data_IF_204212914878
#
_entry.id   IF_204212914878
#
_cell.length_a   1.000
_cell.length_b   1.000
_cell.length_c   1.000
_cell.angle_alpha   90.00
_cell.angle_beta   90.00
_cell.angle_gamma   90.00
#
_symmetry.space_group_name_H-M   'P 1'
#
loop_
_entity.id
_entity.type
_entity.pdbx_description
1 polymer ?
#
# COMPACT_ATOMS: atom_id res chain seq x y z
N UNK A 1 -85.87 52.98 3.63
CA UNK A 1 -85.11 52.06 2.71
C UNK A 1 -84.99 52.46 1.30
N UNK A 2 -84.03 53.03 0.46
CA UNK A 2 -82.34 52.78 0.99
C UNK A 2 -81.49 53.54 0.05
N UNK A 3 -80.36 54.44 0.35
CA UNK A 3 -79.81 55.44 -0.04
C UNK A 3 -78.49 55.39 -0.30
N UNK A 4 -78.28 55.81 -1.37
CA UNK A 4 -76.65 56.39 -2.55
C UNK A 4 -75.20 56.15 -2.13
N UNK A 5 -75.08 56.02 -3.01
CA UNK A 5 -73.29 55.99 -2.88
C UNK A 5 -72.56 57.69 -2.68
N UNK A 6 -71.80 57.78 -1.85
CA UNK A 6 -70.52 58.57 -2.29
C UNK A 6 -69.33 58.50 -1.38
N UNK A 7 -67.68 59.02 -1.48
CA UNK A 7 -66.97 59.13 -1.58
C UNK A 7 -66.78 59.72 0.05
N UNK A 8 -65.40 59.08 0.62
CA UNK A 8 -64.65 59.76 1.59
C UNK A 8 -63.29 58.75 1.56
N UNK A 9 -62.13 59.24 2.10
CA UNK A 9 -61.37 60.56 2.39
C UNK A 9 -60.26 60.55 3.37
N UNK A 10 -58.65 61.29 2.83
CA UNK A 10 -57.56 61.23 3.65
C UNK A 10 -57.84 61.04 5.33
N UNK A 11 -56.40 61.15 5.90
CA UNK A 11 -55.73 61.19 7.20
C UNK A 11 -55.03 60.23 7.15
N UNK A 12 -53.51 59.83 6.95
CA UNK A 12 -52.66 60.84 7.87
C UNK A 12 -52.27 60.32 8.97
N UNK A 13 -50.93 59.69 9.13
CA UNK A 13 -50.20 60.15 10.40
C UNK A 13 -49.37 58.99 10.49
N UNK A 14 -47.70 59.35 10.47
CA UNK A 14 -46.67 58.10 11.16
C UNK A 14 -46.29 58.81 12.37
N UNK A 15 -45.70 58.19 13.15
CA UNK A 15 -44.46 58.81 13.76
C UNK A 15 -43.27 57.83 14.12
N UNK A 16 -42.04 58.88 14.28
CA UNK A 16 -41.08 57.96 14.03
C UNK A 16 -40.34 58.04 16.11
N UNK A 17 -39.53 57.17 16.45
CA UNK A 17 -38.99 57.23 17.83
C UNK A 17 -38.22 55.82 18.32
N UNK A 18 -37.35 55.03 18.33
CA UNK A 18 -35.81 55.49 18.93
C UNK A 18 -36.13 55.38 20.25
N UNK A 19 -35.95 54.62 21.49
CA UNK A 19 -36.07 54.45 22.66
C UNK A 19 -35.14 53.58 23.60
N UNK A 20 -34.62 52.71 23.60
CA UNK A 20 -33.08 52.22 24.18
C UNK A 20 -33.67 51.91 25.84
N UNK A 21 -32.58 51.22 26.43
CA UNK A 21 -32.49 50.42 27.35
C UNK A 21 -33.76 49.52 28.37
N UNK A 22 -33.54 48.58 28.99
CA UNK A 22 -32.12 48.13 29.91
C UNK A 22 -32.28 46.98 30.50
N UNK A 23 -31.37 45.68 30.88
CA UNK A 23 -30.04 45.46 30.80
C UNK A 23 -29.39 44.46 29.69
N UNK A 24 -29.32 42.80 30.86
CA UNK A 24 -28.38 42.67 31.77
C UNK A 24 -27.30 41.66 31.29
N UNK A 25 -26.31 42.37 31.78
CA UNK A 25 -25.28 41.17 32.00
C UNK A 25 -24.82 41.60 33.57
N UNK A 26 -23.64 41.88 33.75
CA UNK A 26 -22.00 41.03 33.56
C UNK A 26 -21.94 39.47 33.60
N UNK A 27 -21.48 38.68 33.81
CA UNK A 27 -19.61 38.57 34.11
C UNK A 27 -19.75 37.70 32.18
N UNK A 28 -18.23 37.94 31.33
CA UNK A 28 -16.97 38.02 31.76
C UNK A 28 -16.04 37.16 32.73
N UNK A 29 -14.65 36.80 32.05
CA UNK A 29 -13.88 37.18 31.35
C UNK A 29 -12.43 36.59 31.28
N UNK A 30 -11.83 36.23 30.85
CA UNK A 30 -10.77 37.91 29.43
C UNK A 30 -10.26 37.04 28.24
N UNK A 31 -9.50 37.95 27.62
CA UNK A 31 -8.37 37.23 26.83
C UNK A 31 -7.11 37.60 26.60
N UNK A 32 -6.00 36.82 26.35
CA UNK A 32 -4.91 37.81 25.99
C UNK A 32 -4.02 37.04 25.04
N UNK A 33 -3.72 37.17 23.91
CA UNK A 33 -2.11 36.95 23.27
C UNK A 33 -1.32 37.78 23.95
N UNK A 34 0.34 37.75 23.93
CA UNK A 34 1.27 37.59 23.83
C UNK A 34 2.52 36.97 23.98
N UNK A 35 3.79 37.09 23.78
CA UNK A 35 5.09 36.28 23.33
C UNK A 35 6.08 36.50 23.79
N UNK A 36 6.91 36.03 23.37
CA UNK A 36 8.38 36.11 23.22
C UNK A 36 9.19 35.99 24.40
N UNK A 37 10.77 34.85 23.95
CA UNK A 37 11.67 34.63 25.29
C UNK A 37 11.38 34.00 26.02
N UNK A 38 11.41 32.44 25.93
CA UNK A 38 12.87 31.95 25.10
C UNK A 38 14.16 31.26 25.74
N UNK A 39 14.60 30.12 25.31
CA UNK A 39 16.07 29.54 25.03
C UNK A 39 16.15 28.70 24.88
N UNK A 40 17.36 28.29 24.04
CA UNK A 40 17.72 26.67 22.67
C UNK A 40 17.78 25.84 23.38
N UNK A 41 17.48 24.51 22.39
CA UNK A 41 18.47 23.49 22.12
C UNK A 41 17.71 22.90 20.81
N UNK A 42 19.01 22.26 20.10
CA UNK A 42 18.37 21.81 18.98
C UNK A 42 18.24 20.30 19.26
N UNK A 43 17.70 19.31 18.07
CA UNK A 43 17.00 20.05 16.65
C UNK A 43 16.52 19.00 15.95
N UNK A 44 15.12 19.14 15.31
CA UNK A 44 14.69 17.92 14.30
C UNK A 44 13.89 18.76 13.40
N UNK A 45 14.59 18.53 11.97
CA UNK A 45 13.92 19.23 10.84
C UNK A 45 12.48 19.08 10.44
N UNK A 46 12.20 20.58 9.99
CA UNK A 46 10.48 20.54 9.48
C UNK A 46 10.59 20.14 8.25
N UNK A 47 9.74 18.79 7.81
CA UNK A 47 9.18 18.30 7.31
C UNK A 47 7.74 19.04 6.74
N UNK A 48 7.99 19.69 5.69
CA UNK A 48 6.85 20.56 5.22
C UNK A 48 5.65 19.43 5.03
N UNK A 49 4.46 19.72 5.47
CA UNK A 49 3.14 18.61 5.34
C UNK A 49 2.14 19.18 4.21
N UNK A 50 2.63 18.48 3.30
CA UNK A 50 1.32 19.29 1.88
C UNK A 50 0.19 18.49 2.32
N UNK A 51 -0.76 19.43 2.02
CA UNK A 51 -2.30 19.23 2.55
C UNK A 51 -2.63 18.56 1.07
N UNK A 52 -2.59 17.24 1.04
CA UNK A 52 -2.88 16.24 -0.56
C UNK A 52 -4.19 15.70 -1.00
N UNK A 53 -4.70 17.22 -1.40
CA UNK A 53 -5.94 17.56 -2.57
C UNK A 53 -5.47 16.53 -3.18
N UNK A 54 -6.07 15.27 -2.93
CA UNK A 54 -6.94 13.67 -4.06
C UNK A 54 -6.41 13.72 -5.00
N UNK A 55 -5.21 14.03 -5.50
CA UNK A 55 -4.86 13.82 -7.17
C UNK A 55 -3.01 13.10 -7.28
N UNK A 56 -3.93 12.00 -7.74
CA UNK A 56 -2.39 10.59 -7.67
C UNK A 56 -1.26 10.47 -7.32
N UNK A 57 -1.64 9.93 -5.87
CA UNK A 57 -0.62 9.25 -4.72
C UNK A 57 0.39 8.50 -5.70
N UNK A 58 -0.51 7.43 -6.29
CA UNK A 58 0.32 6.01 -7.19
C UNK A 58 1.44 6.20 -7.81
N UNK A 59 1.19 7.31 -8.82
CA UNK A 59 2.38 7.73 -9.89
C UNK A 59 3.95 7.78 -9.69
N UNK A 60 4.40 8.12 -8.29
CA UNK A 60 5.51 8.29 -7.58
C UNK A 60 6.25 7.82 -6.68
N UNK A 61 5.85 6.21 -6.77
CA UNK A 61 6.68 5.33 -6.24
C UNK A 61 7.01 4.10 -6.39
N UNK A 62 6.87 4.43 -8.21
CA UNK A 62 7.61 3.50 -9.15
C UNK A 62 8.49 3.85 -9.60
N UNK A 63 9.83 4.38 -8.98
CA UNK A 63 11.24 4.76 -9.67
C UNK A 63 11.87 3.35 -10.62
N UNK A 64 11.55 3.57 -11.51
CA UNK A 64 12.69 2.25 -12.39
C UNK A 64 13.83 2.72 -12.14
N UNK A 65 14.60 1.42 -11.42
CA UNK A 65 16.48 1.75 -11.72
C UNK A 65 16.53 1.42 -13.12
N UNK A 66 16.96 1.85 -13.73
CA UNK A 66 17.43 1.49 -14.91
C UNK A 66 19.13 1.48 -14.80
N UNK A 67 19.32 0.03 -14.49
CA UNK A 67 20.41 -0.62 -14.76
C UNK A 67 20.73 -0.41 -16.25
N UNK A 68 20.84 0.22 -17.34
CA UNK A 68 21.10 0.34 -19.05
C UNK A 68 22.30 -0.24 -19.22
N UNK A 69 21.90 -1.44 -19.74
CA UNK A 69 23.46 -2.52 -19.97
C UNK A 69 24.25 -1.85 -21.30
N UNK A 70 25.67 -1.44 -20.76
CA UNK A 70 26.55 -1.46 -21.97
C UNK A 70 27.11 -2.33 -22.44
N UNK A 71 26.89 -3.05 -23.15
CA UNK A 71 27.82 -3.96 -24.10
C UNK A 71 28.87 -3.55 -24.42
N UNK A 72 30.10 -3.96 -24.02
CA UNK A 72 31.26 -4.40 -24.60
C UNK A 72 31.60 -5.75 -24.82
N UNK A 73 31.74 -6.33 -26.29
CA UNK A 73 31.80 -7.19 -27.29
C UNK A 73 33.09 -7.28 -27.19
N UNK A 74 34.23 -7.98 -26.76
CA UNK A 74 35.44 -8.09 -26.85
C UNK A 74 36.34 -9.84 -27.02
N UNK A 75 36.66 -10.13 -28.23
CA UNK A 75 36.87 -11.79 -28.15
C UNK A 75 37.21 -12.75 -27.60
N UNK A 76 36.91 -13.90 -27.79
CA UNK A 76 37.38 -14.66 -26.94
C UNK A 76 38.52 -15.45 -26.96
N UNK A 77 39.27 -14.90 -28.01
CA UNK A 77 40.83 -15.07 -28.19
C UNK A 77 42.00 -14.48 -27.55
N UNK A 78 42.14 -14.26 -26.53
CA UNK A 78 43.32 -13.91 -26.25
C UNK A 78 44.11 -14.81 -25.29
N UNK A 79 44.41 -16.00 -25.42
CA UNK A 79 45.26 -17.03 -25.23
C UNK A 79 46.72 -15.99 -25.16
N UNK A 80 47.33 -15.45 -24.12
CA UNK A 80 48.71 -15.19 -23.26
C UNK A 80 49.10 -16.07 -22.36
N UNK A 81 49.89 -17.01 -22.38
CA UNK A 81 50.43 -17.67 -21.58
C UNK A 81 51.55 -17.09 -21.12
N UNK A 82 51.63 -16.08 -19.97
CA UNK A 82 52.08 -15.60 -18.82
C UNK A 82 52.98 -16.80 -18.29
N UNK A 83 53.44 -17.39 -18.47
CA UNK A 83 54.15 -18.37 -17.45
C UNK A 83 54.24 -17.98 -16.35
N UNK A 84 53.85 -18.21 -15.51
CA UNK A 84 54.02 -18.20 -13.48
C UNK A 84 55.09 -18.72 -13.71
N UNK A 85 56.11 -18.67 -13.19
CA UNK A 85 57.44 -19.66 -12.99
C UNK A 85 56.86 -20.23 -11.97
N UNK A 86 56.97 -21.61 -11.55
CA UNK A 86 56.26 -22.37 -10.11
C UNK A 86 57.35 -22.16 -9.04
N UNK A 87 56.82 -21.74 -7.83
CA UNK A 87 57.37 -22.24 -6.72
C UNK A 87 57.32 -23.40 -6.35
N UNK A 88 58.14 -24.70 -6.18
CA UNK A 88 57.71 -25.68 -6.05
C UNK A 88 57.57 -26.07 -4.20
N UNK A 89 56.64 -25.77 -3.95
CA UNK A 89 55.80 -26.04 -2.31
C UNK A 89 55.16 -26.87 -2.47
N UNK A 90 55.31 -28.09 -2.03
CA UNK A 90 53.56 -29.14 -1.54
C UNK A 90 52.70 -28.65 -1.10
N UNK A 91 52.24 -28.72 -1.97
CA UNK A 91 50.27 -27.97 -1.79
C UNK A 91 49.71 -29.47 -1.41
N UNK A 92 49.56 -29.45 -0.36
CA UNK A 92 48.81 -30.66 0.49
C UNK A 92 47.75 -30.05 0.93
N UNK A 93 46.94 -30.52 -0.36
CA UNK A 93 45.11 -30.37 -0.72
C UNK A 93 44.19 -31.08 0.48
N UNK A 94 44.37 -30.87 1.44
CA UNK A 94 43.72 -31.95 2.80
C UNK A 94 42.15 -31.76 2.32
N UNK A 95 40.77 -32.80 1.94
CA UNK A 95 39.48 -33.62 1.90
C UNK A 95 38.74 -33.25 2.67
N UNK A 96 37.57 -32.66 3.30
CA UNK A 96 36.86 -32.63 3.92
C UNK A 96 35.54 -33.49 3.36
N UNK A 97 34.07 -34.04 3.77
CA UNK A 97 33.39 -34.57 3.20
C UNK A 97 32.12 -32.82 3.89
N UNK A 98 32.09 -32.68 4.59
CA UNK A 98 31.69 -31.55 5.23
C UNK A 98 32.11 -30.76 6.00
N UNK A 99 31.20 -29.38 6.56
CA UNK A 99 31.69 -28.48 7.12
C UNK A 99 32.07 -28.98 8.81
N UNK A 100 31.64 -29.78 9.28
CA UNK A 100 32.02 -30.40 10.54
C UNK A 100 33.01 -31.18 10.87
N UNK A 101 33.65 -31.57 9.69
CA UNK A 101 34.62 -32.39 9.66
C UNK A 101 35.95 -31.37 9.49
N UNK A 102 35.79 -30.39 8.57
CA UNK A 102 36.86 -29.28 9.05
C UNK A 102 37.07 -28.46 10.29
N UNK A 103 35.81 -28.40 10.97
CA UNK A 103 36.01 -27.67 12.36
C UNK A 103 36.59 -28.51 13.68
N UNK A 104 36.03 -30.03 13.16
CA UNK A 104 36.76 -31.02 13.75
C UNK A 104 38.44 -30.73 13.54
N UNK A 105 38.61 -30.63 12.45
CA UNK A 105 40.36 -30.78 12.18
C UNK A 105 41.07 -29.17 12.79
N UNK A 106 40.30 -27.97 12.03
CA UNK A 106 40.63 -26.49 12.91
C UNK A 106 40.65 -26.77 14.30
N UNK A 107 39.34 -27.43 14.82
CA UNK A 107 39.67 -27.34 16.61
C UNK A 107 41.15 -28.23 17.15
N UNK A 108 41.13 -29.41 16.45
CA UNK A 108 42.45 -30.09 16.86
C UNK A 108 43.92 -29.61 16.48
N UNK A 109 43.85 -28.84 14.95
CA UNK A 109 44.87 -28.97 14.43
C UNK A 109 45.41 -27.30 15.61
N UNK A 110 44.85 -26.42 15.78
CA UNK A 110 44.99 -24.88 16.68
C UNK A 110 45.82 -25.22 18.36
N UNK A 111 45.56 -26.48 18.62
CA UNK A 111 46.48 -27.29 19.82
C UNK A 111 47.49 -27.06 19.68
N UNK A 112 48.30 -27.14 18.19
CA UNK A 112 49.52 -27.30 18.05
C UNK A 112 50.43 -26.36 17.36
N UNK A 113 49.55 -25.35 16.73
CA UNK A 113 50.50 -24.54 15.99
C UNK A 113 49.13 -23.27 15.36
N UNK A 114 49.35 -21.91 15.40
CA UNK A 114 48.69 -20.91 15.13
C UNK A 114 47.65 -20.77 13.35
N UNK A 115 46.72 -20.68 13.36
CA UNK A 115 45.99 -20.89 11.96
C UNK A 115 45.71 -19.92 11.65
N UNK A 116 45.54 -19.35 10.50
CA UNK A 116 44.66 -18.38 10.00
C UNK A 116 43.75 -19.16 8.77
N UNK A 117 42.40 -18.67 8.71
CA UNK A 117 41.48 -18.94 7.87
C UNK A 117 41.40 -18.02 6.63
N UNK A 118 41.15 -18.38 5.78
CA UNK A 118 40.80 -17.44 4.50
C UNK A 118 39.22 -18.16 3.73
N UNK A 119 38.52 -17.32 3.81
CA UNK A 119 37.35 -18.17 3.53
C UNK A 119 36.64 -16.90 1.99
N UNK A 120 36.61 -17.57 0.51
CA UNK A 120 35.98 -17.08 -0.58
C UNK A 120 34.57 -16.51 -0.42
N UNK A 121 33.68 -16.37 0.37
CA UNK A 121 32.81 -15.20 0.25
C UNK A 121 31.82 -16.32 -0.09
N UNK A 122 31.49 -17.58 -0.91
CA UNK A 122 30.70 -18.57 -1.19
C UNK A 122 29.62 -18.64 0.09
N UNK A 123 28.20 -19.44 -0.32
CA UNK A 123 27.50 -19.82 0.79
C UNK A 123 28.07 -20.86 1.38
N UNK A 124 28.98 -21.76 0.39
CA UNK A 124 29.50 -23.05 1.42
C UNK A 124 30.79 -22.44 2.59
N UNK A 125 31.23 -21.33 2.27
CA UNK A 125 32.38 -20.64 3.05
C UNK A 125 31.16 -20.14 4.13
N UNK A 126 29.99 -19.53 4.01
CA UNK A 126 29.15 -19.14 5.29
C UNK A 126 28.76 -20.40 6.18
N UNK A 127 28.40 -21.32 5.40
CA UNK A 127 28.65 -22.70 6.37
C UNK A 127 29.60 -22.93 6.88
N UNK A 128 31.09 -23.12 6.67
CA UNK A 128 32.06 -24.13 7.22
C UNK A 128 31.84 -22.68 8.81
N UNK A 129 32.00 -21.21 8.10
CA UNK A 129 32.50 -20.07 9.08
C UNK A 129 31.37 -20.46 10.56
N UNK A 130 30.09 -20.69 10.31
CA UNK A 130 28.80 -20.93 11.15
C UNK A 130 29.15 -21.92 12.35
N UNK A 131 29.16 -23.22 11.35
CA UNK A 131 30.13 -24.14 11.78
C UNK A 131 31.32 -23.95 12.70
N UNK A 132 32.19 -23.08 12.57
CA UNK A 132 33.21 -23.05 13.53
C UNK A 132 32.78 -22.54 14.59
N UNK A 133 32.19 -21.23 14.25
CA UNK A 133 31.11 -20.35 15.23
C UNK A 133 30.96 -21.46 16.59
N UNK A 134 30.59 -22.07 16.15
CA UNK A 134 29.57 -23.61 16.96
C UNK A 134 30.65 -24.16 17.75
N UNK A 135 31.45 -24.71 16.88
CA UNK A 135 32.56 -25.23 17.24
C UNK A 135 33.51 -24.69 18.44
N UNK A 136 34.00 -23.37 18.25
CA UNK A 136 34.93 -22.71 19.19
C UNK A 136 33.83 -22.01 20.09
N UNK A 137 32.35 -22.51 20.50
CA UNK A 137 31.29 -21.51 21.60
C UNK A 137 31.66 -20.06 21.19
N UNK A 138 31.85 -20.02 19.93
CA UNK A 138 32.08 -18.16 19.59
C UNK A 138 30.48 -17.88 18.64
N UNK A 139 29.71 -18.60 18.71
CA UNK A 139 28.47 -18.02 18.26
C UNK A 139 27.42 -17.27 18.75
N UNK A 140 27.47 -16.01 18.24
CA UNK A 140 26.96 -14.55 18.57
C UNK A 140 25.49 -14.87 19.28
N UNK A 141 24.75 -15.47 19.83
CA UNK A 141 23.31 -15.90 19.86
C UNK A 141 22.55 -14.77 20.77
N UNK A 142 23.34 -14.25 21.34
CA UNK A 142 22.30 -13.02 21.83
C UNK A 142 22.00 -11.70 20.62
N UNK A 143 23.41 -11.66 19.81
CA UNK A 143 23.45 -10.38 18.50
C UNK A 143 22.49 -10.50 17.59
N UNK A 144 22.06 -11.99 17.49
CA UNK A 144 21.42 -12.61 16.54
C UNK A 144 19.73 -12.47 16.80
N UNK A 145 19.82 -13.21 17.96
CA UNK A 145 18.19 -12.60 18.65
C UNK A 145 17.93 -11.58 18.70
N UNK A 146 18.99 -10.57 19.05
CA UNK A 146 18.67 -9.19 19.24
C UNK A 146 18.22 -8.56 17.88
N UNK A 147 19.26 -8.48 17.14
CA UNK A 147 18.93 -8.53 15.57
C UNK A 147 17.78 -8.90 14.42
N UNK A 148 17.13 -9.89 15.54
CA UNK A 148 16.10 -10.52 14.63
C UNK A 148 14.91 -10.17 15.14
N UNK A 149 15.08 -9.56 16.87
CA UNK A 149 13.59 -9.08 17.66
C UNK A 149 13.24 -7.73 17.14
N UNK A 150 14.35 -6.89 16.93
CA UNK A 150 14.48 -5.38 16.19
C UNK A 150 13.73 -5.49 14.63
N UNK A 151 14.23 -6.23 14.23
CA UNK A 151 13.86 -6.58 12.81
C UNK A 151 12.14 -6.79 12.75
N UNK A 152 12.07 -8.28 13.30
CA UNK A 152 10.42 -8.22 13.82
C UNK A 152 9.66 -7.19 14.17
N UNK A 153 10.32 -6.35 15.15
CA UNK A 153 9.02 -5.13 15.78
C UNK A 153 8.97 -3.80 14.95
N UNK A 154 10.25 -3.40 14.33
CA UNK A 154 10.31 -2.80 12.86
C UNK A 154 9.16 -3.14 11.72
N UNK A 155 8.84 -4.10 11.62
CA UNK A 155 8.03 -5.12 10.29
C UNK A 155 7.12 -4.72 10.93
N UNK A 156 6.60 -5.15 12.01
CA UNK A 156 5.19 -5.26 12.74
C UNK A 156 4.31 -3.82 12.93
N UNK A 157 5.62 -2.81 13.43
CA UNK A 157 4.98 -1.32 13.11
C UNK A 157 4.74 -0.50 12.06
N UNK A 158 5.53 -1.78 10.80
CA UNK A 158 5.30 -0.71 9.42
C UNK A 158 3.97 -1.67 9.07
N UNK A 159 4.00 -3.22 9.44
CA UNK A 159 2.59 -3.43 8.70
C UNK A 159 1.09 -2.86 9.48
N UNK A 160 1.70 -2.54 10.77
CA UNK A 160 0.11 -2.12 11.19
C UNK A 160 -0.22 -0.66 10.63
N UNK A 161 1.33 0.24 10.50
CA UNK A 161 1.09 1.93 9.88
C UNK A 161 0.15 1.40 8.60
N UNK A 162 0.63 0.32 7.31
CA UNK A 162 0.59 0.37 6.49
C UNK A 162 -1.31 -0.46 6.26
N UNK A 163 -1.58 -1.11 7.39
CA UNK A 163 -3.13 -1.30 7.74
C UNK A 163 -4.02 -0.60 7.84
N UNK A 164 -3.31 0.39 8.98
CA UNK A 164 -4.38 1.75 9.80
C UNK A 164 -4.38 2.91 8.13
N UNK A 165 -3.48 2.87 7.00
CA UNK A 165 -3.25 3.92 5.90
C UNK A 165 -4.51 2.73 4.97
N UNK A 166 -4.13 1.90 4.56
CA UNK A 166 -5.39 1.00 3.89
C UNK A 166 -6.57 1.68 4.30
N UNK A 167 -6.86 0.88 5.78
CA UNK A 167 -8.16 1.37 6.21
C UNK A 167 -8.68 2.57 6.21
N UNK A 168 -7.95 3.47 6.11
CA UNK A 168 -8.15 5.01 6.65
C UNK A 168 -9.03 5.25 5.03
N UNK A 169 -7.70 5.00 3.99
CA UNK A 169 -8.09 5.02 2.20
C UNK A 169 -9.72 4.94 1.92
N UNK A 170 -9.64 2.93 2.19
CA UNK A 170 -10.70 2.61 1.98
C UNK A 170 -12.18 2.92 2.48
N UNK A 171 -12.13 3.41 3.87
CA UNK A 171 -13.18 4.86 4.81
C UNK A 171 -13.48 5.55 4.22
N UNK A 172 -12.40 6.25 3.44
CA UNK A 172 -12.73 7.57 2.86
C UNK A 172 -13.56 7.57 1.64
N UNK A 173 -12.75 6.89 1.06
CA UNK A 173 -13.62 6.22 -0.46
C UNK A 173 -14.70 5.62 -0.31
N UNK A 174 -15.49 5.08 0.94
CA UNK A 174 -16.60 4.33 0.62
C UNK A 174 -17.17 5.95 1.15
N UNK A 175 -16.87 6.70 2.07
CA UNK A 175 -17.84 8.01 2.32
C UNK A 175 -18.04 8.84 1.54
N UNK A 176 -17.35 8.77 0.64
CA UNK A 176 -17.60 9.68 -0.73
C UNK A 176 -18.48 8.94 -1.97
N UNK A 177 -18.71 7.73 -2.03
CA UNK A 177 -19.56 6.98 -2.62
C UNK A 177 -20.68 7.14 -2.12
N UNK A 178 -20.70 6.79 -0.61
CA UNK A 178 -22.14 6.91 0.30
C UNK A 178 -22.91 8.40 -0.02
N UNK A 179 -21.96 9.37 0.16
CA UNK A 179 -22.06 10.70 0.28
C UNK A 179 -23.27 11.10 -1.31
N UNK A 180 -22.06 10.35 -2.33
CA UNK A 180 -22.65 10.43 -3.56
C UNK A 180 -23.79 9.84 -4.24
N UNK A 181 -24.37 9.09 -3.61
CA UNK A 181 -24.99 7.88 -3.63
C UNK A 181 -25.98 8.06 -4.54
N UNK A 182 -27.31 9.43 -3.38
CA UNK A 182 -28.56 10.12 -3.95
C UNK A 182 -28.36 10.58 -5.08
N UNK A 183 -26.91 11.20 -5.50
CA UNK A 183 -26.63 12.24 -6.35
C UNK A 183 -26.89 11.50 -7.60
N UNK A 184 -25.84 10.37 -7.00
CA UNK A 184 -25.87 9.19 -8.61
C UNK A 184 -27.21 9.00 -9.32
N UNK A 185 -28.15 8.05 -8.31
CA UNK A 185 -29.16 7.65 -8.37
C UNK A 185 -30.74 8.82 -8.59
N UNK A 186 -30.35 10.44 -8.50
CA UNK A 186 -30.72 11.03 -9.02
C UNK A 186 -32.28 10.98 -7.73
N UNK A 187 -31.80 10.63 -6.44
CA UNK A 187 -33.09 10.93 -5.36
C UNK A 187 -33.25 12.12 -4.79
N UNK A 188 -31.64 12.97 -5.21
CA UNK A 188 -32.06 14.41 -4.75
C UNK A 188 -33.11 15.05 -5.37
N UNK A 189 -33.49 14.39 -6.54
CA UNK A 189 -34.29 15.47 -7.64
C UNK A 189 -35.74 14.65 -7.60
N UNK A 190 -35.91 13.04 -7.32
CA UNK A 190 -37.28 12.35 -7.10
C UNK A 190 -37.72 12.77 -5.69
N UNK A 191 -36.91 12.87 -4.72
CA UNK A 191 -37.31 13.40 -3.33
C UNK A 191 -36.07 14.44 -3.05
N UNK A 192 -36.46 16.03 -2.91
CA UNK A 192 -35.81 16.90 -2.65
C UNK A 192 -36.25 16.91 -0.95
N UNK A 193 -34.21 16.86 -0.47
CA UNK A 193 -34.73 17.14 0.96
C UNK A 193 -33.84 18.26 1.32
N UNK A 194 -34.50 19.13 2.26
CA UNK A 194 -34.24 20.87 2.45
C UNK A 194 -32.70 21.07 2.72
N UNK A 195 -31.68 19.72 3.37
CA UNK A 195 -30.69 19.97 3.70
C UNK A 195 -29.25 20.63 2.74
N UNK A 196 -28.79 21.52 2.51
CA UNK A 196 -28.24 22.27 1.31
C UNK A 196 -26.68 21.43 1.36
N UNK A 197 -26.14 20.93 2.23
CA UNK A 197 -24.80 19.96 1.71
C UNK A 197 -25.13 18.96 0.83
N UNK A 198 -25.64 18.82 -0.53
CA UNK A 198 -25.76 17.70 -0.96
C UNK A 198 -24.41 17.88 -2.29
N UNK A 199 -23.91 16.72 -2.23
CA UNK A 199 -22.63 16.47 -3.39
C UNK A 199 -23.07 16.13 -4.19
N UNK A 200 -22.36 16.99 -5.38
CA UNK A 200 -23.14 17.46 -6.95
C UNK A 200 -22.75 15.84 -7.61
N UNK A 201 -23.79 15.64 -8.65
CA UNK A 201 -23.99 14.62 -9.42
C UNK A 201 -22.80 14.14 -10.44
N UNK A 202 -22.06 15.70 -10.64
CA UNK A 202 -21.11 15.41 -10.88
C UNK A 202 -19.58 15.10 -10.33
N UNK A 203 -19.44 15.54 -9.17
CA UNK A 203 -18.52 15.31 -8.48
C UNK A 203 -18.52 13.41 -8.28
N UNK A 204 -20.04 13.49 -7.28
CA UNK A 204 -20.28 11.57 -7.27
C UNK A 204 -19.80 10.60 -8.84
N UNK A 205 -20.20 10.85 -10.29
CA UNK A 205 -20.32 10.79 -10.97
C UNK A 205 -18.31 10.58 -11.31
N UNK A 206 -17.93 11.21 -11.08
CA UNK A 206 -16.00 11.49 -10.96
C UNK A 206 -15.26 10.71 -10.20
N UNK A 207 -15.82 10.56 -8.57
CA UNK A 207 -15.53 9.56 -7.69
C UNK A 207 -15.97 7.97 -8.21
N UNK A 208 -16.70 8.22 -8.62
CA UNK A 208 -17.26 6.68 -9.33
C UNK A 208 -16.41 6.10 -10.17
N UNK A 209 -16.08 7.12 -11.26
CA UNK A 209 -15.07 6.91 -12.45
C UNK A 209 -13.76 6.61 -11.75
N UNK A 210 -13.57 7.16 -10.36
CA UNK A 210 -12.17 6.98 -10.61
C UNK A 210 -11.93 5.69 -9.51
N UNK A 211 -13.02 5.14 -8.67
CA UNK A 211 -13.19 3.89 -8.28
C UNK A 211 -13.09 2.93 -8.96
N UNK A 212 -14.00 2.94 -10.22
CA UNK A 212 -14.06 1.58 -11.32
C UNK A 212 -12.51 1.51 -11.76
N UNK A 213 -11.86 2.51 -11.62
CA UNK A 213 -10.95 2.87 -12.74
C UNK A 213 -9.45 2.33 -11.96
N UNK A 214 -9.40 2.18 -10.53
CA UNK A 214 -8.66 1.62 -9.05
C UNK A 214 -8.95 0.22 -9.34
N UNK A 215 -10.00 0.12 -9.09
CA UNK A 215 -10.42 -1.37 -9.10
C UNK A 215 -9.94 -2.46 -10.33
N UNK A 216 -9.52 -1.62 -11.65
CA UNK A 216 -8.84 -2.14 -12.71
C UNK A 216 -7.60 -2.59 -12.41
N UNK A 217 -6.66 -0.93 -11.21
CA UNK A 217 -5.54 -1.55 -11.93
C UNK A 217 -4.50 -2.40 -10.81
N UNK A 218 -5.39 -2.97 -9.83
CA UNK A 218 -4.83 -3.46 -9.13
C UNK A 218 -5.24 -5.28 -9.33
N UNK A 219 -4.18 -5.11 -9.65
CA UNK A 219 -3.67 -6.75 -9.84
C UNK A 219 -4.33 -7.81 -9.44
N UNK A 220 -5.39 -8.48 -9.81
CA UNK A 220 -6.45 -9.74 -9.23
C UNK A 220 -7.70 -9.11 -8.87
N UNK A 221 -8.09 -7.90 -8.82
CA UNK A 221 -9.24 -7.53 -8.15
C UNK A 221 -10.52 -7.52 -9.34
N UNK A 222 -10.08 -7.06 -10.03
CA UNK A 222 -11.15 -7.39 -11.23
C UNK A 222 -11.15 -8.54 -12.00
N UNK A 223 -10.64 -9.25 -11.74
CA UNK A 223 -10.27 -10.74 -11.76
C UNK A 223 -11.56 -10.99 -10.61
N UNK A 224 -10.69 -10.99 -9.32
CA UNK A 224 -11.93 -11.59 -8.32
C UNK A 224 -13.15 -11.34 -8.30
N UNK A 225 -13.55 -9.93 -8.76
CA UNK A 225 -14.76 -9.55 -8.88
C UNK A 225 -16.04 -10.49 -10.06
N UNK A 226 -15.28 -10.04 -11.40
CA UNK A 226 -15.59 -10.78 -12.16
C UNK A 226 -15.82 -12.13 -12.71
N UNK A 227 -15.09 -13.08 -12.18
CA UNK A 227 -14.77 -14.74 -12.18
C UNK A 227 -16.18 -15.41 -10.80
N UNK A 228 -15.98 -14.11 -9.83
CA UNK A 228 -17.08 -15.04 -8.49
C UNK A 228 -18.34 -13.93 -9.25
N UNK A 229 -18.87 -13.25 -10.12
CA UNK A 229 -19.92 -12.64 -10.20
C UNK A 229 -19.77 -11.78 -11.27
N UNK A 230 -19.99 -11.82 -12.24
CA UNK A 230 -20.46 -10.52 -13.80
C UNK A 230 -21.11 -9.60 -13.51
N UNK A 231 -22.20 -9.77 -12.74
CA UNK A 231 -23.22 -9.06 -11.81
C UNK A 231 -23.17 -8.28 -11.29
N UNK A 232 -21.28 -8.36 -10.26
CA UNK A 232 -21.26 -7.40 -9.74
C UNK A 232 -20.93 -6.07 -10.64
N UNK A 233 -19.86 -6.82 -11.49
CA UNK A 233 -19.68 -5.49 -12.15
C UNK A 233 -20.75 -4.42 -12.94
N UNK A 234 -22.15 -5.19 -13.30
CA UNK A 234 -23.01 -4.49 -14.08
C UNK A 234 -23.98 -3.60 -13.08
N UNK A 235 -23.90 -4.07 -11.80
CA UNK A 235 -23.99 -3.06 -10.48
C UNK A 235 -23.30 -1.92 -10.30
N UNK A 236 -22.34 -2.37 -10.16
CA UNK A 236 -21.20 -1.27 -9.65
C UNK A 236 -21.41 -0.08 -11.04
N UNK A 237 -21.49 -0.35 -12.17
CA UNK A 237 -21.62 0.40 -13.47
C UNK A 237 -23.18 1.19 -13.81
N UNK A 238 -24.13 0.54 -12.92
CA UNK A 238 -25.45 1.02 -12.74
C UNK A 238 -26.00 2.01 -12.60
N UNK A 239 -25.53 3.11 -12.38
CA UNK A 239 -25.71 4.33 -12.08
C UNK A 239 -25.71 5.60 -13.77
N UNK A 240 -24.38 5.17 -14.32
CA UNK A 240 -24.32 5.62 -15.97
C UNK A 240 -25.19 4.87 -16.80
N UNK A 241 -25.93 3.71 -16.60
CA UNK A 241 -26.74 2.97 -17.43
C UNK A 241 -28.47 3.45 -17.28
N UNK A 242 -28.77 3.94 -15.65
CA UNK A 242 -29.87 4.87 -15.64
C UNK A 242 -30.56 6.21 -15.88
N UNK A 243 -28.92 7.23 -16.20
CA UNK A 243 -29.18 8.22 -16.48
C UNK A 243 -29.43 8.29 -18.18
N UNK A 244 -29.50 7.52 -18.97
CA UNK A 244 -30.09 8.17 -20.30
C UNK A 244 -31.92 7.61 -20.46
N UNK A 245 -32.22 6.61 -19.01
CA UNK A 245 -33.72 6.13 -18.86
C UNK A 245 -34.00 7.55 -18.12
N UNK A 246 -33.27 7.84 -17.03
CA UNK A 246 -33.94 8.78 -16.34
C UNK A 246 -34.35 9.98 -16.82
N UNK A 247 -33.16 10.20 -18.01
CA UNK A 247 -33.66 11.59 -19.13
C UNK A 247 -34.64 11.13 -20.06
N UNK A 248 -34.55 9.97 -20.17
CA UNK A 248 -36.01 9.53 -21.64
C UNK A 248 -36.85 9.52 -20.73
N UNK A 249 -37.28 9.11 -19.42
CA UNK A 249 -38.63 9.28 -19.05
C UNK A 249 -39.06 10.71 -18.58
N UNK A 250 -37.96 11.64 -17.96
CA UNK A 250 -37.90 12.88 -17.95
C UNK A 250 -38.32 13.86 -19.27
N UNK A 251 -37.74 13.58 -20.47
CA UNK A 251 -38.13 14.17 -21.78
C UNK A 251 -39.29 13.57 -21.92
N UNK A 252 -39.77 12.51 -22.21
CA UNK A 252 -41.30 12.14 -22.27
C UNK A 252 -42.27 13.18 -21.48
N UNK A 253 -42.02 13.08 -20.05
CA UNK A 253 -43.09 14.02 -19.11
C UNK A 253 -42.47 15.49 -19.56
N UNK A 254 -41.86 16.13 -19.78
CA UNK A 254 -41.72 17.71 -19.89
C UNK A 254 -42.79 18.14 -21.26
N UNK A 255 -42.26 16.83 -22.21
CA UNK A 255 -43.31 17.23 -23.38
C UNK A 255 -44.32 16.93 -23.50
N UNK A 256 -44.89 16.67 -22.35
CA UNK A 256 -46.64 16.31 -22.31
C UNK A 256 -46.50 14.98 -22.96
N UNK A 257 -45.88 13.65 -23.05
CA UNK A 257 -46.32 12.85 -23.67
C UNK A 257 -46.95 11.56 -22.84
N UNK A 258 -47.48 11.87 -21.94
CA UNK A 258 -48.42 10.90 -21.08
C UNK A 258 -48.29 9.37 -20.88
N UNK A 259 -48.94 9.19 -22.38
CA UNK A 259 -48.94 7.40 -22.63
C UNK A 259 -47.64 7.15 -22.70
N UNK A 260 -46.62 7.69 -23.84
CA UNK A 260 -45.33 7.40 -23.19
C UNK A 260 -44.68 7.65 -22.30
N UNK A 261 -44.73 8.20 -21.37
CA UNK A 261 -44.31 8.42 -20.20
C UNK A 261 -44.69 7.48 -18.89
N UNK A 262 -45.94 7.23 -19.41
CA UNK A 262 -46.05 6.39 -18.25
C UNK A 262 -46.03 4.48 -18.49
N UNK A 263 -45.33 4.06 -20.13
CA UNK A 263 -45.01 3.32 -20.47
C UNK A 263 -43.45 3.26 -19.71
N UNK A 264 -42.63 4.27 -20.53
CA UNK A 264 -41.29 4.50 -20.21
C UNK A 264 -40.99 3.93 -18.74
N UNK A 265 -41.99 4.59 -17.24
CA UNK A 265 -41.94 4.80 -16.20
C UNK A 265 -42.14 3.27 -15.81
N UNK A 266 -43.01 2.58 -16.36
CA UNK A 266 -42.69 1.02 -16.73
C UNK A 266 -42.01 0.17 -16.13
N UNK A 267 -41.33 0.49 -17.33
CA UNK A 267 -40.06 0.22 -18.33
C UNK A 267 -38.52 0.30 -17.52
N UNK A 268 -38.53 1.14 -17.25
CA UNK A 268 -37.56 1.84 -16.01
C UNK A 268 -37.80 1.13 -14.63
N UNK A 269 -38.91 0.97 -14.02
CA UNK A 269 -39.27 0.45 -12.81
C UNK A 269 -38.95 -0.66 -13.17
N UNK A 270 -39.64 -1.57 -13.50
CA UNK A 270 -39.03 -3.35 -14.19
C UNK A 270 -37.60 -3.37 -14.46
N UNK A 271 -36.95 -2.35 -15.01
CA UNK A 271 -35.68 -2.64 -15.07
C UNK A 271 -35.00 -2.70 -13.89
N UNK A 272 -34.89 -1.49 -13.10
CA UNK A 272 -34.68 -1.18 -11.44
C UNK A 272 -34.69 -2.24 -10.24
N UNK A 273 -36.02 -2.95 -10.53
CA UNK A 273 -36.35 -4.30 -9.83
C UNK A 273 -35.81 -5.19 -9.86
N UNK A 274 -35.71 -5.23 -10.91
CA UNK A 274 -34.32 -6.54 -11.68
C UNK A 274 -32.93 -6.42 -10.94
N UNK A 275 -32.45 -5.30 -10.45
CA UNK A 275 -31.43 -5.33 -10.17
C UNK A 275 -30.87 -5.15 -8.44
N UNK A 276 -32.30 -4.96 -7.89
CA UNK A 276 -32.70 -4.65 -6.70
C UNK A 276 -32.74 -6.04 -5.91
N UNK A 277 -33.37 -6.89 -6.83
CA UNK A 277 -33.82 -8.24 -6.25
C UNK A 277 -32.07 -9.23 -6.68
N UNK A 278 -31.43 -9.05 -7.36
CA UNK A 278 -30.26 -9.65 -7.51
C UNK A 278 -30.60 -11.43 -8.54
N UNK A 279 -31.82 -11.62 -8.77
CA UNK A 279 -32.24 -12.43 -9.55
C UNK A 279 -31.36 -12.44 -11.33
N UNK A 280 -30.55 -12.21 -11.76
CA UNK A 280 -30.22 -11.45 -12.73
C UNK A 280 -29.72 -13.15 -13.85
N UNK A 281 -29.80 -13.93 -12.89
CA UNK A 281 -29.64 -15.19 -14.11
C UNK A 281 -30.22 -15.79 -15.11
N UNK A 282 -31.71 -15.22 -15.29
CA UNK A 282 -32.52 -15.38 -16.41
C UNK A 282 -33.49 -14.61 -16.63
N UNK A 283 -32.63 -13.24 -16.26
CA UNK A 283 -33.65 -11.88 -16.16
C UNK A 283 -33.37 -11.16 -17.63
N UNK A 284 -34.14 -11.04 -18.52
CA UNK A 284 -34.13 -10.77 -19.86
C UNK A 284 -33.98 -8.93 -19.60
N UNK A 285 -34.22 -8.35 -20.11
CA UNK A 285 -34.07 -6.79 -20.15
C UNK A 285 -35.21 -6.26 -21.11
N UNK A 286 -35.94 -5.32 -20.15
CA UNK A 286 -37.49 -4.86 -20.26
C UNK A 286 -37.44 -4.39 -22.16
N UNK A 287 -38.42 -4.68 -22.97
CA UNK A 287 -38.20 -4.91 -24.30
C UNK A 287 -38.51 -3.02 -24.37
N UNK A 288 -38.07 -2.54 -25.78
CA UNK A 288 -38.37 -0.88 -25.73
C UNK A 288 -37.52 0.00 -24.56
N UNK A 289 -36.58 -0.57 -23.83
CA UNK A 289 -36.13 0.25 -23.22
C UNK A 289 -34.73 0.80 -23.33
N UNK A 290 -34.34 0.13 -24.46
CA UNK A 290 -33.81 0.85 -25.41
C UNK A 290 -34.06 2.19 -26.37
N UNK A 291 -35.40 2.22 -26.49
CA UNK A 291 -35.90 3.50 -27.06
C UNK A 291 -36.11 4.82 -26.04
N UNK A 292 -36.14 4.30 -24.57
CA UNK A 292 -36.23 5.16 -23.32
C UNK A 292 -34.87 5.36 -23.35
N UNK A 293 -33.87 4.88 -23.16
CA UNK A 293 -32.54 5.30 -23.27
C UNK A 293 -32.17 6.25 -24.21
N UNK A 294 -32.71 5.93 -25.75
CA UNK A 294 -32.42 6.78 -27.14
C UNK A 294 -33.12 8.05 -26.77
N UNK A 295 -34.03 8.38 -26.32
CA UNK A 295 -34.79 9.56 -26.35
C UNK A 295 -34.15 10.22 -24.87
N UNK A 296 -33.40 9.91 -24.13
CA UNK A 296 -32.47 10.46 -23.32
C UNK A 296 -31.37 10.92 -23.84
N UNK A 297 -31.03 10.36 -24.71
CA UNK A 297 -29.51 10.38 -25.10
C UNK A 297 -29.69 11.74 -26.38
N UNK A 298 -30.88 11.96 -26.78
CA UNK A 298 -30.94 13.06 -28.01
C UNK A 298 -31.67 14.30 -26.94
N UNK A 299 -32.04 14.47 -25.88
CA UNK A 299 -32.70 15.52 -25.32
C UNK A 299 -31.58 15.42 -24.12
N UNK A 300 -30.87 16.54 -24.23
CA UNK A 300 -29.80 16.69 -22.68
C UNK A 300 -30.34 18.12 -21.96
N UNK A 301 -31.06 17.92 -21.31
CA UNK A 301 -32.14 18.15 -19.91
C UNK A 301 -30.92 18.27 -19.00
N UNK A 302 -31.19 20.06 -18.85
CA UNK A 302 -30.14 20.38 -17.58
C UNK A 302 -30.90 19.79 -16.09
N UNK A 303 -30.39 20.21 -15.40
CA UNK A 303 -30.70 19.91 -13.93
C UNK A 303 -31.77 20.45 -13.49
N UNK A 304 -31.99 21.72 -13.63
CA UNK A 304 -32.79 22.46 -13.04
C UNK A 304 -34.47 22.30 -13.90
N UNK A 305 -34.18 21.38 -15.22
CA UNK A 305 -35.58 21.20 -15.95
C UNK A 305 -36.28 19.88 -14.54
N UNK A 306 -35.23 19.24 -13.95
CA UNK A 306 -36.00 18.20 -12.97
C UNK A 306 -37.10 18.94 -11.79
N UNK A 307 -36.52 20.18 -11.85
CA UNK A 307 -37.36 20.87 -11.00
C UNK A 307 -39.02 20.75 -10.93
N UNK A 308 -39.10 21.10 -12.68
CA UNK A 308 -40.41 21.01 -12.87
C UNK A 308 -41.42 19.34 -13.48
N UNK A 309 -40.68 18.28 -12.82
CA UNK A 309 -40.73 17.48 -13.04
C UNK A 309 -42.37 16.99 -12.60
N UNK A 310 -43.35 16.44 -12.52
CA UNK A 310 -44.54 16.16 -12.29
C UNK A 310 -44.59 15.62 -10.92
N UNK A 311 -44.88 15.49 -9.79
CA UNK A 311 -44.88 14.92 -8.52
C UNK A 311 -45.08 13.64 -8.65
N UNK A 312 -46.55 12.98 -9.04
CA UNK A 312 -47.00 11.90 -9.39
C UNK A 312 -45.79 11.08 -10.15
N UNK A 313 -44.98 11.34 -10.63
CA UNK A 313 -43.50 10.69 -12.00
C UNK A 313 -42.88 10.50 -10.68
N UNK A 314 -42.85 11.74 -9.71
CA UNK A 314 -41.27 11.85 -8.70
C UNK A 314 -41.93 10.58 -7.54
N UNK A 315 -43.29 10.14 -7.68
CA UNK A 315 -43.87 9.34 -6.54
C UNK A 315 -43.36 7.96 -6.98
N UNK A 316 -43.72 8.13 -7.97
CA UNK A 316 -43.81 6.44 -9.11
C UNK A 316 -42.08 6.29 -9.13
N UNK A 317 -41.55 6.75 -9.28
CA UNK A 317 -39.51 6.61 -9.26
C UNK A 317 -38.97 6.59 -7.79
N UNK A 318 -38.89 7.36 -7.15
CA UNK A 318 -38.53 7.19 -5.74
C UNK A 318 -37.97 6.00 -5.46
N UNK A 319 -39.08 4.76 -5.36
CA UNK A 319 -39.17 3.46 -4.30
C UNK A 319 -38.21 2.47 -5.20
N UNK A 320 -38.32 2.55 -6.53
CA UNK A 320 -37.40 1.84 -7.67
C UNK A 320 -36.35 2.23 -7.61
N UNK A 321 -35.87 3.42 -7.57
CA UNK A 321 -34.63 3.86 -7.51
C UNK A 321 -33.61 4.21 -6.11
N UNK A 322 -34.26 4.23 -4.95
CA UNK A 322 -34.49 3.65 -3.53
C UNK A 322 -33.74 2.35 -3.44
N UNK A 323 -34.62 1.39 -3.93
CA UNK A 323 -34.47 -0.04 -3.78
C UNK A 323 -33.22 -0.58 -4.16
N UNK A 324 -32.81 0.05 -5.23
CA UNK A 324 -31.67 0.16 -6.34
C UNK A 324 -30.43 0.32 -5.57
N UNK A 325 -30.57 1.68 -5.22
CA UNK A 325 -29.29 2.49 -4.33
C UNK A 325 -28.89 1.85 -3.04
N UNK A 326 -30.01 0.93 -2.29
CA UNK A 326 -29.58 0.12 -1.43
C UNK A 326 -28.93 -0.99 -1.63
N UNK A 327 -29.20 -1.32 -2.72
CA UNK A 327 -28.31 -2.97 -3.28
C UNK A 327 -27.36 -2.42 -3.66
N UNK A 328 -26.70 -1.13 -4.36
CA UNK A 328 -25.74 -1.07 -5.20
C UNK A 328 -24.93 -0.81 -4.00
N UNK A 329 -25.46 0.21 -3.09
CA UNK A 329 -24.41 0.61 -1.50
C UNK A 329 -24.52 -0.79 -1.12
N UNK A 330 -25.02 -1.77 -1.11
CA UNK A 330 -24.15 -3.82 -0.50
C UNK A 330 -23.06 -4.20 -1.48
N UNK A 331 -23.55 -3.94 -2.69
CA UNK A 331 -22.12 -4.31 -3.64
C UNK A 331 -20.66 -3.75 -3.32
N UNK A 332 -21.16 -2.46 -2.99
CA UNK A 332 -19.60 -1.42 -2.87
C UNK A 332 -19.46 -1.78 -2.03
N UNK A 333 -19.79 -1.82 -0.60
CA UNK A 333 -19.11 -2.33 0.62
C UNK A 333 -18.66 -3.84 0.32
N UNK A 334 -19.21 -4.57 -0.60
CA UNK A 334 -18.29 -6.07 -0.77
C UNK A 334 -17.23 -6.11 -1.44
N UNK A 335 -17.53 -4.95 -2.20
CA UNK A 335 -16.47 -4.53 -3.30
C UNK A 335 -14.84 -3.76 -2.89
N UNK A 336 -15.12 -2.98 -1.83
CA UNK A 336 -14.22 -1.95 -1.02
C UNK A 336 -13.71 -3.49 -0.35
N UNK A 337 -14.27 -4.09 0.11
CA UNK A 337 -13.76 -5.05 1.09
C UNK A 337 -12.70 -5.96 0.56
N UNK A 338 -12.93 -6.28 -0.41
CA UNK A 338 -12.26 -7.04 -1.71
C UNK A 338 -10.89 -6.21 -2.12
N UNK A 339 -11.01 -4.85 -2.21
CA UNK A 339 -9.80 -3.99 -2.58
C UNK A 339 -9.12 -3.79 -0.90
N UNK A 340 -9.09 -3.45 0.32
CA UNK A 340 -9.25 -3.70 1.20
C UNK A 340 -8.07 -4.42 1.38
N UNK A 341 -8.69 -6.07 1.48
CA UNK A 341 -7.74 -7.23 1.65
C UNK A 341 -6.85 -7.36 0.54
N UNK A 342 -6.59 -6.56 -0.41
CA UNK A 342 -5.67 -6.97 -1.73
C UNK A 342 -4.98 -6.05 -1.62
N UNK A 343 -4.92 -4.60 -1.16
CA UNK A 343 -4.15 -3.35 -1.17
C UNK A 343 -3.67 -3.55 0.21
N UNK A 344 -4.03 -4.31 1.43
CA UNK A 344 -3.60 -4.76 2.55
C UNK A 344 -2.03 -5.37 2.27
N UNK A 345 -2.63 -6.87 1.69
CA UNK A 345 -1.44 -7.29 1.32
C UNK A 345 -0.42 -6.96 0.45
N UNK A 346 -0.88 -6.35 -0.98
CA UNK A 346 0.06 -6.20 -1.60
C UNK A 346 0.87 -5.35 -1.07
N UNK A 347 0.58 -4.18 0.18
CA UNK A 347 1.42 -2.87 0.51
C UNK A 347 2.55 -3.91 1.61
N UNK A 348 1.40 -4.80 2.39
CA UNK A 348 2.39 -5.62 3.67
C UNK A 348 3.49 -6.24 3.11
N UNK A 349 3.41 -7.02 1.91
CA UNK A 349 4.85 -7.60 1.03
C UNK A 349 6.19 -6.52 1.26
N UNK A 350 5.38 -5.30 0.04
CA UNK A 350 6.22 -4.23 -0.41
C UNK A 350 6.86 -3.76 0.83
N UNK A 351 6.13 -2.83 2.00
CA UNK A 351 6.99 -2.45 2.91
C UNK A 351 7.80 -3.22 4.23
N UNK A 352 7.34 -4.72 4.31
CA UNK A 352 8.26 -5.63 4.85
C UNK A 352 9.53 -5.83 3.93
N UNK A 353 9.43 -5.78 3.13
CA UNK A 353 10.92 -6.45 2.12
C UNK A 353 12.30 -5.93 2.40
N UNK A 354 12.42 -4.35 3.14
CA UNK A 354 13.76 -3.70 3.17
C UNK A 354 13.88 -4.57 4.65
N UNK A 355 12.83 -4.29 5.78
CA UNK A 355 13.23 -5.31 6.80
C UNK A 355 13.61 -6.24 6.46
N UNK A 356 13.25 -7.31 6.11
CA UNK A 356 13.43 -8.59 5.42
C UNK A 356 14.88 -8.96 4.86
N UNK A 357 15.12 -7.99 4.06
CA UNK A 357 16.55 -7.33 3.66
C UNK A 357 17.72 -7.18 4.75
N UNK A 358 17.47 -6.38 5.45
CA UNK A 358 17.98 -5.28 6.48
C UNK A 358 18.54 -6.55 7.54
N UNK A 359 17.73 -7.18 7.94
CA UNK A 359 17.66 -8.43 8.55
C UNK A 359 19.04 -9.22 8.69
N UNK A 360 18.93 -9.85 6.77
CA UNK A 360 20.20 -10.84 6.56
C UNK A 360 21.14 -9.63 6.63
N UNK A 361 21.15 -8.76 5.87
CA UNK A 361 22.53 -8.09 5.80
C UNK A 361 23.02 -8.15 7.35
N UNK A 362 22.19 -7.95 8.33
CA UNK A 362 22.72 -7.74 9.58
C UNK A 362 23.31 -8.84 10.90
N UNK A 363 22.55 -10.08 9.99
CA UNK A 363 23.21 -11.12 10.54
C UNK A 363 24.50 -11.70 10.24
N UNK A 364 24.26 -11.59 8.59
CA UNK A 364 25.58 -11.71 8.18
C UNK A 364 27.06 -10.86 8.91
N UNK A 365 26.59 -9.70 8.70
CA UNK A 365 27.73 -8.69 9.43
C UNK A 365 28.13 -9.24 10.64
N UNK A 366 26.98 -9.30 11.34
CA UNK A 366 27.31 -10.42 12.57
C UNK A 366 28.28 -11.00 12.37
N UNK A 367 27.70 -12.52 12.00
CA UNK A 367 28.32 -13.89 11.74
C UNK A 367 29.47 -13.34 11.51
N UNK A 368 30.29 -12.39 10.03
CA UNK A 368 31.43 -12.09 9.91
C UNK A 368 32.20 -11.55 10.75
N UNK A 369 31.92 -10.51 11.41
CA UNK A 369 32.66 -9.65 12.79
C UNK A 369 33.08 -10.42 13.73
N UNK A 370 32.11 -11.63 14.12
CA UNK A 370 32.66 -12.36 15.25
C UNK A 370 33.75 -13.55 14.57
N UNK A 371 33.56 -14.16 13.48
CA UNK A 371 34.03 -15.02 12.74
C UNK A 371 35.43 -14.25 12.40
N UNK A 372 35.95 -13.02 12.15
CA UNK A 372 36.92 -12.53 12.12
C UNK A 372 37.78 -12.59 13.45
N UNK A 373 37.18 -12.04 14.15
CA UNK A 373 37.38 -11.85 15.74
C UNK A 373 37.82 -13.62 15.86
N UNK A 374 37.33 -14.43 15.97
CA UNK A 374 38.06 -16.03 15.86
C UNK A 374 38.98 -16.41 15.43
N UNK A 375 38.98 -15.99 13.85
CA UNK A 375 40.18 -15.74 12.83
C UNK A 375 41.31 -15.16 13.58
N UNK A 376 40.76 -13.92 13.80
CA UNK A 376 42.47 -13.39 14.30
C UNK A 376 42.87 -14.24 16.20
N UNK A 377 41.91 -14.57 16.80
CA UNK A 377 42.52 -15.11 18.06
C UNK A 377 43.03 -16.70 17.47
N UNK A 378 42.68 -17.64 16.45
CA UNK A 378 43.54 -18.47 15.99
C UNK A 378 44.71 -17.81 15.44
N UNK A 379 44.95 -17.27 14.38
CA UNK A 379 46.34 -16.93 13.78
C UNK A 379 47.37 -16.32 14.89
N UNK A 380 46.81 -16.10 16.04
CA UNK A 380 47.62 -14.95 17.33
C UNK A 380 48.08 -16.05 18.58
N UNK A 381 47.45 -17.46 18.25
CA UNK A 381 47.62 -18.39 19.76
C UNK A 381 46.85 -17.83 21.02
N UNK A 382 45.74 -16.93 20.74
CA UNK A 382 45.33 -16.44 22.02
C UNK A 382 43.89 -17.55 22.68
N UNK A 383 43.72 -18.24 21.78
CA UNK A 383 42.79 -19.38 22.31
C UNK A 383 43.57 -20.48 22.97
N UNK A 384 44.75 -21.20 23.28
CA UNK A 384 45.45 -22.48 23.89
C UNK A 384 47.08 -21.40 24.48
N UNK A 385 47.16 -20.37 25.23
CA UNK A 385 48.32 -19.83 26.47
C UNK A 385 48.62 -21.02 27.10
N UNK A 386 47.64 -21.35 27.70
CA UNK A 386 48.40 -22.51 28.95
C UNK A 386 49.20 -23.14 28.49
N UNK A 387 49.55 -23.94 26.94
CA UNK A 387 50.17 -24.97 26.39
C UNK A 387 51.80 -24.42 27.00
N UNK A 388 52.55 -23.04 25.93
CA UNK A 388 53.48 -22.52 25.85
C UNK A 388 54.33 -22.49 27.07
N UNK A 389 53.43 -22.55 28.55
CA UNK A 389 54.61 -22.80 29.59
C UNK A 389 54.85 -23.92 30.04
N UNK A 390 54.71 -24.66 29.36
CA UNK A 390 55.91 -26.09 29.32
C UNK A 390 56.57 -26.54 28.02
N UNK A 391 57.07 -26.29 27.36
CA UNK A 391 58.83 -26.41 27.13
C UNK A 391 59.44 -25.40 26.83
N UNK A 392 60.83 -25.41 27.22
CA UNK A 392 61.96 -24.99 26.92
C UNK A 392 62.84 -25.50 25.75
N UNK A 393 63.06 -25.02 25.07
CA UNK A 393 64.04 -25.20 23.85
C UNK A 393 63.55 -25.53 22.71
N UNK A 394 62.84 -25.54 21.51
CA UNK A 394 63.87 -24.69 19.84
C UNK A 394 63.10 -23.85 19.37
N UNK A 395 64.32 -22.95 18.62
CA UNK A 395 63.85 -22.05 17.92
C UNK A 395 63.52 -22.30 16.68
N UNK A 396 62.76 -22.55 16.12
CA UNK A 396 61.68 -22.60 14.49
C UNK A 396 60.91 -21.38 14.41
N UNK A 397 60.60 -21.14 13.69
CA UNK A 397 59.41 -20.12 13.23
C UNK A 397 58.32 -20.43 13.61
N UNK A 398 57.39 -19.81 14.53
CA UNK A 398 55.89 -20.37 14.60
C UNK A 398 54.75 -19.67 13.54
N UNK A 399 55.64 -20.65 12.43
CA UNK A 399 54.71 -20.36 11.55
C UNK A 399 52.69 -20.29 11.43
N UNK A 400 52.12 -19.25 11.11
CA UNK A 400 50.85 -19.32 11.39
C UNK A 400 50.61 -20.60 9.67
N UNK A 401 49.67 -21.34 10.10
CA UNK A 401 49.18 -22.34 9.28
C UNK A 401 48.13 -21.53 8.17
N UNK A 402 48.57 -20.58 6.81
CA UNK A 402 47.19 -20.18 6.47
C UNK A 402 46.50 -21.05 5.18
N UNK A 403 44.79 -21.27 5.67
CA UNK A 403 43.90 -22.48 4.79
C UNK A 403 42.79 -21.69 4.38
N UNK A 404 43.55 -21.56 3.12
CA UNK A 404 42.25 -21.25 1.83
C UNK A 404 41.41 -22.39 1.62
N UNK A 405 40.27 -22.30 1.51
CA UNK A 405 38.80 -23.00 0.63
C UNK A 405 38.71 -22.66 -0.48
N UNK A 406 39.03 -24.21 -1.34
CA UNK A 406 39.31 -23.45 -2.60
C UNK A 406 37.70 -24.44 -3.43
N UNK A 407 36.81 -25.08 -2.99
CA UNK A 407 35.95 -25.84 -3.42
C UNK A 407 34.16 -25.75 -3.48
N UNK A 408 33.29 -24.89 -3.57
CA UNK A 408 31.77 -24.53 -3.83
C UNK A 408 31.30 -25.56 -4.23
N UNK A 409 31.70 -26.91 -4.97
CA UNK A 409 31.37 -28.06 -5.22
C UNK A 409 32.03 -29.27 -5.13
N UNK A 410 31.59 -30.34 -4.61
CA UNK A 410 32.25 -31.79 -4.00
C UNK A 410 32.48 -31.88 -2.91
N UNK A 411 33.94 -32.56 -2.50
CA UNK A 411 33.96 -32.13 -0.74
C UNK A 411 34.71 -30.84 -0.80
N UNK A 412 34.88 -30.62 0.39
CA UNK A 412 35.50 -29.41 0.51
C UNK A 412 36.82 -29.52 0.38
N UNK A 413 37.59 -28.99 -0.12
CA UNK A 413 38.78 -28.84 -0.75
C UNK A 413 39.70 -27.58 -0.31
N UNK A 414 40.86 -27.98 0.87
CA UNK A 414 41.79 -26.90 1.77
C UNK A 414 42.83 -27.20 1.02
N UNK A 415 43.45 -26.07 1.02
CA UNK A 415 45.07 -26.05 0.74
C UNK A 415 45.81 -25.17 1.86
N UNK A 416 46.73 -25.89 2.31
CA UNK A 416 47.98 -25.74 3.89
C UNK A 416 48.95 -24.85 2.94
N UNK A 417 48.75 -23.29 2.90
CA UNK A 417 50.15 -22.57 2.91
C UNK A 417 50.98 -22.02 4.21
N UNK A 418 52.05 -22.94 4.10
CA UNK A 418 53.27 -22.54 5.12
C UNK A 418 53.35 -20.63 4.88
N UNK A 419 53.27 -20.39 6.24
CA UNK A 419 53.36 -18.73 5.72
C UNK A 419 54.92 -18.44 5.42
N UNK A 420 55.57 -18.43 4.31
CA UNK A 420 56.64 -18.07 4.16
C UNK A 420 56.90 -17.12 5.42
N UNK A 421 57.65 -16.78 6.30
CA UNK A 421 58.57 -15.54 7.16
C UNK A 421 58.60 -14.19 6.38
N UNK A 422 57.57 -13.65 6.77
CA UNK A 422 57.58 -12.16 6.12
C UNK A 422 58.93 -11.15 6.94
N UNK A 423 59.57 -10.40 6.12
CA UNK A 423 60.89 -10.28 6.13
C UNK A 423 60.71 -8.64 7.29
#
# INVERSE_FOLDING_TARGET
MTARRKRSGRISRKPKLRGAKKQVRPIEEEQAHTCLKGHDNAGMDDYDYPSIGGKRVWKQKCGSVDWGGANHIGDPNAWVSTNLTQPTVQDYCIRFRNADQLADWVYNAVKHQPIQLSLNGSERSKEVRDVLLRQFHRWPAMKLSRAEEQCQELSKQAEKRCQDQVQLYIHELGGKLLAGAKALFWLNVLHPMIHTAAVSRQESQEVLSLFLDELRSVDGVYEKLTTKNAFTWDVLTLPFRLEPLFHGVSTLALAGHEVATNEAVRLVTAFAEQYALAERKNATVPTGLSIVASVGKLAPLKISSFEELPQTLRGCLVQPFAAVTGKWLSVVGEVLEVLNQSLTSRWVSRERSPYEKERKDTIERVLQSDFDRLNHALATDQLYVVSKARKDRSSAGDECLDVHILCDRGPLCVQLNRGNGWM
#
